data_IF_431558136767
#
_entry.id   IF_431558136767
#
_cell.length_a   1.000
_cell.length_b   1.000
_cell.length_c   1.000
_cell.angle_alpha   90.00
_cell.angle_beta   90.00
_cell.angle_gamma   90.00
#
_symmetry.space_group_name_H-M   'P 1'
#
loop_
_entity.id
_entity.type
_entity.pdbx_description
1 polymer ?
#
# COMPACT_ATOMS: atom_id res chain seq x y z
N UNK A 1 -30.04 -11.50 -40.29
CA UNK A 1 -29.61 -12.51 -40.48
C UNK A 1 -28.90 -13.17 -39.19
N UNK A 2 -28.99 -13.56 -38.21
CA UNK A 2 -30.17 -15.03 -38.60
C UNK A 2 -30.51 -15.32 -37.37
N UNK A 3 -32.26 -15.49 -36.79
CA UNK A 3 -32.88 -16.18 -36.37
C UNK A 3 -32.72 -17.41 -35.70
N UNK A 4 -32.03 -17.85 -34.83
CA UNK A 4 -32.74 -19.20 -34.57
C UNK A 4 -33.57 -19.62 -33.37
N UNK A 5 -34.86 -20.13 -34.01
CA UNK A 5 -35.55 -20.79 -33.31
C UNK A 5 -35.58 -22.25 -32.92
N UNK A 6 -36.08 -22.30 -31.55
CA UNK A 6 -36.14 -24.12 -31.36
C UNK A 6 -37.54 -24.51 -30.19
N UNK A 7 -38.61 -25.56 -30.57
CA UNK A 7 -39.48 -25.58 -30.09
C UNK A 7 -39.68 -27.30 -30.01
N UNK A 8 -40.21 -27.98 -29.15
CA UNK A 8 -41.75 -27.24 -28.62
C UNK A 8 -41.31 -28.48 -27.22
N UNK A 9 -41.77 -28.07 -25.68
CA UNK A 9 -41.97 -28.85 -24.71
C UNK A 9 -42.59 -28.74 -23.91
N UNK A 10 -43.75 -29.12 -23.52
CA UNK A 10 -45.03 -28.98 -22.69
C UNK A 10 -44.68 -29.82 -21.08
N UNK A 11 -45.15 -28.75 -20.11
CA UNK A 11 -46.66 -29.12 -19.51
C UNK A 11 -46.31 -28.16 -18.39
N UNK A 12 -47.55 -27.84 -18.00
CA UNK A 12 -48.53 -26.93 -16.73
C UNK A 12 -47.67 -26.96 -15.41
N UNK A 13 -47.61 -25.69 -14.39
CA UNK A 13 -48.05 -25.19 -13.84
C UNK A 13 -48.00 -24.01 -13.35
N UNK A 14 -48.97 -23.45 -13.15
CA UNK A 14 -49.34 -22.04 -12.52
C UNK A 14 -48.42 -21.44 -11.09
N UNK A 15 -47.29 -20.64 -11.75
CA UNK A 15 -47.08 -19.98 -10.20
C UNK A 15 -46.93 -18.69 -10.43
N UNK A 16 -47.51 -17.50 -10.15
CA UNK A 16 -47.43 -16.56 -9.90
C UNK A 16 -45.98 -16.05 -9.41
N UNK A 17 -44.53 -15.64 -9.95
CA UNK A 17 -43.82 -14.98 -9.90
C UNK A 17 -43.58 -13.51 -9.17
N UNK A 18 -43.27 -12.85 -8.15
CA UNK A 18 -42.96 -11.71 -7.79
C UNK A 18 -42.59 -10.72 -8.84
N UNK A 19 -42.99 -9.80 -9.34
CA UNK A 19 -41.66 -8.54 -10.05
C UNK A 19 -40.79 -7.74 -8.92
N UNK A 20 -39.62 -9.17 -8.79
CA UNK A 20 -38.18 -8.87 -8.07
C UNK A 20 -37.09 -8.07 -9.22
N UNK A 21 -37.45 -7.66 -10.24
CA UNK A 21 -36.95 -7.16 -11.56
C UNK A 21 -36.91 -5.07 -11.55
N UNK A 22 -36.49 -4.89 -10.53
CA UNK A 22 -36.05 -3.20 -10.17
C UNK A 22 -34.85 -2.63 -9.76
N UNK A 23 -34.03 -3.62 -10.23
CA UNK A 23 -32.58 -3.28 -9.71
C UNK A 23 -31.47 -3.04 -10.95
N UNK A 24 -31.83 -2.25 -11.99
CA UNK A 24 -30.94 -1.43 -12.77
C UNK A 24 -30.96 -0.01 -12.38
N UNK A 25 -30.24 0.88 -12.62
CA UNK A 25 -30.60 2.11 -12.15
C UNK A 25 -28.73 2.65 -12.54
N UNK A 26 -28.20 2.21 -13.13
CA UNK A 26 -26.65 3.10 -13.23
C UNK A 26 -27.14 4.45 -13.62
N UNK A 27 -27.58 5.72 -12.56
CA UNK A 27 -27.62 6.80 -12.94
C UNK A 27 -27.16 7.78 -11.72
N UNK A 28 -26.05 7.85 -11.25
CA UNK A 28 -25.57 8.61 -10.25
C UNK A 28 -25.55 9.81 -10.16
N UNK A 29 -26.76 10.85 -9.95
CA UNK A 29 -27.55 11.98 -10.24
C UNK A 29 -27.98 12.46 -8.18
N UNK A 30 -27.44 13.33 -7.92
CA UNK A 30 -27.29 14.15 -6.22
C UNK A 30 -28.65 13.74 -6.21
N UNK A 31 -29.48 12.90 -5.62
CA UNK A 31 -31.00 12.62 -4.34
C UNK A 31 -30.54 12.21 -3.56
N UNK A 32 -30.84 12.46 -1.68
CA UNK A 32 -30.81 12.43 -0.99
C UNK A 32 -31.61 11.04 -1.12
N UNK A 33 -30.31 9.72 -0.44
CA UNK A 33 -31.08 8.36 0.05
C UNK A 33 -31.78 8.61 0.79
N UNK A 34 -32.98 7.94 0.80
CA UNK A 34 -33.60 7.75 1.90
C UNK A 34 -33.38 7.30 3.41
N UNK A 35 -33.16 7.83 4.00
CA UNK A 35 -32.06 7.50 5.60
C UNK A 35 -33.15 6.71 5.69
N UNK A 36 -32.44 5.42 6.66
CA UNK A 36 -33.18 4.62 7.30
C UNK A 36 -34.09 5.50 8.43
N UNK A 37 -33.82 6.69 8.88
CA UNK A 37 -34.88 7.24 9.89
C UNK A 37 -36.00 7.75 8.77
N UNK A 38 -35.69 8.01 7.55
CA UNK A 38 -36.95 8.49 6.83
C UNK A 38 -38.13 7.71 6.28
N UNK A 39 -36.90 6.30 6.11
CA UNK A 39 -37.97 5.32 6.49
C UNK A 39 -38.43 4.98 7.58
N UNK A 40 -37.64 4.78 8.66
CA UNK A 40 -38.57 4.64 9.85
C UNK A 40 -39.92 6.14 10.54
N UNK A 41 -39.73 6.84 9.85
CA UNK A 41 -40.33 8.13 10.01
C UNK A 41 -41.81 8.02 9.11
N UNK A 42 -41.30 7.63 7.84
CA UNK A 42 -42.66 7.21 6.51
C UNK A 42 -43.59 5.91 7.22
N UNK A 43 -42.70 5.20 7.98
CA UNK A 43 -43.37 3.77 8.88
C UNK A 43 -44.13 3.83 9.88
N UNK A 44 -43.65 4.95 10.83
CA UNK A 44 -44.61 5.74 12.16
C UNK A 44 -45.40 6.37 11.53
N UNK A 45 -45.56 6.91 10.45
CA UNK A 45 -47.10 7.85 9.84
C UNK A 45 -48.09 6.74 9.15
N UNK A 46 -47.38 5.78 8.91
CA UNK A 46 -48.59 4.34 7.82
C UNK A 46 -49.18 3.73 9.53
N UNK A 47 -48.55 3.63 10.24
CA UNK A 47 -48.89 3.04 11.14
C UNK A 47 -49.57 3.59 12.10
N UNK A 48 -49.58 4.74 12.22
CA UNK A 48 -50.31 5.54 12.89
C UNK A 48 -51.67 5.54 12.53
N UNK A 49 -51.68 6.12 10.97
CA UNK A 49 -52.35 6.52 9.83
C UNK A 49 -53.72 4.95 9.54
N UNK A 50 -52.70 3.82 9.92
CA UNK A 50 -53.48 2.28 10.35
C UNK A 50 -54.47 2.41 11.19
N UNK A 51 -53.27 2.58 12.25
CA UNK A 51 -54.40 2.16 14.23
C UNK A 51 -56.04 3.54 13.72
N UNK A 52 -55.47 4.39 13.06
CA UNK A 52 -57.45 5.33 12.91
C UNK A 52 -58.36 4.77 12.04
N UNK A 53 -57.63 3.83 11.07
CA UNK A 53 -58.69 3.68 10.07
C UNK A 53 -58.49 1.94 10.41
N UNK A 54 -58.73 1.10 11.38
CA UNK A 54 -58.96 -0.41 11.25
C UNK A 54 -60.15 -0.74 11.85
N UNK A 55 -60.69 -1.65 10.80
CA UNK A 55 -61.70 -2.36 11.65
C UNK A 55 -61.74 -3.51 13.09
N UNK A 56 -61.98 -3.45 14.21
CA UNK A 56 -61.73 -4.28 15.56
C UNK A 56 -61.51 -5.57 15.03
N UNK A 57 -62.50 -6.33 13.64
CA UNK A 57 -62.54 -7.21 13.67
C UNK A 57 -61.60 -8.40 12.39
N UNK A 58 -60.34 -7.83 12.50
CA UNK A 58 -59.23 -7.99 11.44
C UNK A 58 -58.18 -7.67 11.80
N UNK A 59 -56.89 -7.93 13.13
CA UNK A 59 -55.93 -6.77 12.81
C UNK A 59 -55.07 -7.55 11.96
N UNK A 60 -54.46 -6.90 11.37
CA UNK A 60 -52.94 -6.90 10.82
C UNK A 60 -51.88 -7.25 11.23
N UNK A 61 -51.29 -8.08 11.34
CA UNK A 61 -50.04 -8.71 11.75
C UNK A 61 -49.21 -7.73 12.03
N UNK A 62 -48.93 -7.26 13.42
CA UNK A 62 -47.37 -6.36 13.25
C UNK A 62 -46.54 -7.14 14.08
N UNK A 63 -46.10 -8.08 13.78
CA UNK A 63 -44.86 -8.95 13.92
C UNK A 63 -44.09 -8.64 12.62
N UNK A 64 -44.97 -8.78 11.08
CA UNK A 64 -44.51 -8.91 9.88
C UNK A 64 -43.67 -7.88 9.81
N UNK A 65 -44.42 -6.37 10.41
CA UNK A 65 -44.01 -5.16 10.30
C UNK A 65 -42.87 -4.91 10.71
N UNK A 66 -43.22 -5.43 12.19
CA UNK A 66 -41.84 -5.09 13.25
C UNK A 66 -40.72 -5.91 13.15
N UNK A 67 -40.47 -7.08 12.20
CA UNK A 67 -39.66 -7.51 11.49
C UNK A 67 -38.53 -7.46 10.58
N UNK A 68 -39.52 -6.10 9.63
CA UNK A 68 -39.02 -5.86 8.13
C UNK A 68 -38.35 -4.16 8.99
N UNK A 69 -38.59 -3.74 10.18
CA UNK A 69 -38.45 -2.61 10.38
C UNK A 69 -37.08 -3.31 11.01
N UNK A 70 -36.55 -3.97 11.66
CA UNK A 70 -35.66 -4.53 12.20
C UNK A 70 -34.61 -4.68 11.56
N UNK A 71 -35.41 -5.64 9.96
CA UNK A 71 -33.97 -5.77 8.79
C UNK A 71 -33.62 -4.27 8.48
N UNK A 72 -34.19 -3.30 8.00
CA UNK A 72 -33.86 -2.03 7.82
C UNK A 72 -32.86 -1.56 9.44
N UNK A 73 -33.28 -2.16 10.29
CA UNK A 73 -32.30 -1.18 11.00
C UNK A 73 -31.37 -1.99 11.15
N UNK A 74 -30.92 -3.25 10.87
CA UNK A 74 -29.75 -3.79 10.74
C UNK A 74 -29.10 -3.40 9.25
N UNK A 75 -29.97 -3.39 8.45
CA UNK A 75 -29.27 -3.30 7.41
C UNK A 75 -28.30 -1.70 7.48
N UNK A 76 -29.18 -0.18 7.97
CA UNK A 76 -28.57 0.53 8.28
C UNK A 76 -27.58 0.56 9.39
N UNK A 77 -27.72 -0.33 10.50
CA UNK A 77 -26.47 -0.24 11.12
C UNK A 77 -25.22 -0.90 10.77
N UNK A 78 -24.99 -1.69 9.61
CA UNK A 78 -24.02 -2.00 8.89
C UNK A 78 -23.76 -1.33 8.01
N UNK A 79 -24.27 -0.64 6.91
CA UNK A 79 -24.05 0.86 6.67
C UNK A 79 -23.29 1.85 7.78
N UNK A 80 -23.34 2.29 8.67
CA UNK A 80 -23.22 2.89 9.46
C UNK A 80 -21.60 2.64 10.05
N UNK A 81 -21.47 1.28 10.52
CA UNK A 81 -20.14 0.43 10.98
C UNK A 81 -19.36 0.34 9.64
N UNK A 82 -19.55 0.42 8.39
CA UNK A 82 -18.89 0.41 6.78
C UNK A 82 -18.47 1.77 6.75
N UNK A 83 -19.16 2.81 7.08
CA UNK A 83 -18.70 4.57 7.32
C UNK A 83 -17.83 4.45 8.47
N UNK A 84 -17.83 4.01 9.18
CA UNK A 84 -17.09 4.16 10.85
C UNK A 84 -15.70 3.32 10.44
N UNK A 85 -15.78 2.59 9.78
CA UNK A 85 -15.12 1.42 9.22
C UNK A 85 -14.03 2.47 8.23
N UNK A 86 -14.30 3.13 7.05
CA UNK A 86 -14.02 3.88 6.31
C UNK A 86 -13.50 5.19 6.92
N UNK A 87 -14.02 5.56 7.55
CA UNK A 87 -13.55 7.15 8.24
C UNK A 87 -12.29 6.73 9.42
N UNK A 88 -12.09 5.35 9.81
CA UNK A 88 -11.21 4.75 10.79
C UNK A 88 -9.78 4.01 10.14
N UNK A 89 -9.92 3.79 8.67
CA UNK A 89 -9.19 3.78 7.79
C UNK A 89 -8.47 4.97 7.06
N UNK A 90 -9.32 6.04 6.21
CA UNK A 90 -8.60 7.32 6.38
C UNK A 90 -7.67 7.98 7.43
N UNK A 91 -8.35 7.42 8.84
CA UNK A 91 -7.98 8.45 9.76
C UNK A 91 -6.43 7.61 10.09
N UNK A 92 -6.42 6.63 9.69
CA UNK A 92 -4.96 5.34 10.25
C UNK A 92 -4.08 5.64 9.03
N UNK A 93 -4.70 5.99 7.54
CA UNK A 93 -3.52 7.20 6.87
C UNK A 93 -2.83 7.66 6.79
N UNK A 94 -4.06 9.09 7.14
CA UNK A 94 -3.14 10.12 7.95
C UNK A 94 -2.42 10.37 8.84
N UNK A 95 -2.78 9.35 10.27
CA UNK A 95 -1.74 8.83 10.88
C UNK A 95 0.04 8.49 10.23
N UNK A 96 -0.33 7.69 9.26
CA UNK A 96 0.94 6.83 8.37
C UNK A 96 2.01 8.08 7.66
N UNK A 97 1.19 8.88 7.15
CA UNK A 97 1.50 10.27 6.38
C UNK A 97 2.07 11.01 7.00
N UNK A 98 1.60 11.60 8.09
CA UNK A 98 2.33 12.15 9.47
C UNK A 98 3.52 11.48 9.49
N UNK A 99 3.41 10.19 9.93
CA UNK A 99 4.72 9.41 10.27
C UNK A 99 5.96 9.64 9.38
N UNK A 100 5.32 9.77 7.96
CA UNK A 100 6.53 8.84 6.71
C UNK A 100 7.04 10.88 7.10
N UNK A 101 6.18 12.17 6.67
CA UNK A 101 6.47 13.40 7.00
C UNK A 101 7.24 13.37 7.71
N UNK A 102 7.69 12.91 9.04
CA UNK A 102 8.92 12.64 9.71
C UNK A 102 10.17 12.31 9.36
N UNK A 103 10.25 11.65 8.06
CA UNK A 103 11.54 11.14 7.24
C UNK A 103 11.60 12.15 6.63
N UNK A 104 11.07 13.26 6.41
CA UNK A 104 11.34 14.37 5.13
C UNK A 104 12.98 14.49 5.29
N UNK A 105 14.12 14.49 4.67
CA UNK A 105 15.62 15.44 5.07
C UNK A 105 16.21 14.00 5.46
N UNK A 106 15.79 12.71 6.38
CA UNK A 106 16.40 11.90 6.67
C UNK A 106 16.83 10.79 5.47
N UNK A 107 17.83 9.92 5.70
CA UNK A 107 18.82 9.03 4.77
C UNK A 107 17.81 7.65 5.19
N UNK A 108 17.71 7.37 3.92
CA UNK A 108 16.76 5.60 3.99
C UNK A 108 17.28 4.79 2.93
N UNK A 109 17.18 3.53 3.75
CA UNK A 109 17.92 2.23 2.72
C UNK A 109 16.85 1.40 1.92
N UNK A 110 16.04 1.86 0.72
CA UNK A 110 15.27 1.36 -0.36
C UNK A 110 15.79 0.93 -1.55
N UNK A 111 14.81 -0.07 -1.92
CA UNK A 111 15.22 -0.96 -2.91
C UNK A 111 15.73 -0.17 -4.23
N UNK A 112 16.69 -0.05 -4.49
CA UNK A 112 17.49 0.70 -6.02
C UNK A 112 19.23 0.13 -6.07
N UNK A 113 19.34 0.24 -7.18
CA UNK A 113 20.82 -0.05 -7.49
C UNK A 113 21.76 0.94 -7.81
N UNK A 114 21.17 2.17 -8.08
CA UNK A 114 22.38 3.38 -7.90
C UNK A 114 23.24 3.94 -6.73
N UNK A 115 24.70 3.45 -6.80
CA UNK A 115 25.34 3.54 -5.88
C UNK A 115 26.29 5.25 -6.37
N UNK A 116 26.45 6.32 -5.46
CA UNK A 116 27.47 7.54 -6.15
C UNK A 116 28.21 7.12 -4.88
N UNK A 117 29.60 7.16 -6.28
CA UNK A 117 30.67 7.64 -5.30
C UNK A 117 31.23 8.71 -5.82
N UNK A 118 32.21 9.52 -4.59
CA UNK A 118 32.26 11.11 -4.14
C UNK A 118 33.67 10.82 -3.37
N UNK A 119 34.66 11.18 -4.01
CA UNK A 119 36.05 11.57 -2.59
C UNK A 119 36.92 10.05 -2.54
N UNK A 120 36.49 9.07 -3.00
CA UNK A 120 37.03 7.99 -2.59
C UNK A 120 36.17 6.95 -1.87
N UNK A 121 35.08 7.65 -1.47
CA UNK A 121 34.03 7.50 -0.40
C UNK A 121 32.75 6.72 -1.37
N UNK A 122 31.94 5.38 -0.89
CA UNK A 122 30.67 5.14 -1.80
C UNK A 122 29.93 5.69 -1.13
N UNK A 123 28.57 5.63 -1.27
CA UNK A 123 27.32 5.58 -0.71
C UNK A 123 26.60 4.43 -0.52
N UNK A 124 26.60 4.66 1.34
CA UNK A 124 25.97 3.36 1.77
C UNK A 124 24.70 2.25 1.03
N UNK A 125 24.83 1.03 0.70
CA UNK A 125 23.86 0.46 0.16
C UNK A 125 24.07 -1.06 0.85
N UNK A 126 22.79 -2.04 0.59
CA UNK A 126 22.41 -3.41 1.22
C UNK A 126 22.15 -4.69 0.12
N UNK A 127 21.67 -5.31 0.60
CA UNK A 127 20.80 -6.29 0.31
C UNK A 127 20.04 -7.11 0.68
N UNK A 128 18.54 -6.99 0.50
CA UNK A 128 17.77 -7.72 1.13
C UNK A 128 17.61 -8.95 0.58
N UNK A 129 17.13 -10.14 1.61
CA UNK A 129 17.36 -11.74 1.44
C UNK A 129 15.81 -12.20 1.74
N UNK A 130 15.18 -12.70 1.34
CA UNK A 130 14.13 -13.44 1.92
C UNK A 130 14.02 -14.79 2.53
N UNK A 131 15.27 -15.31 2.32
CA UNK A 131 16.14 -16.34 2.98
C UNK A 131 17.21 -16.40 3.52
N UNK A 132 17.63 -17.14 4.12
CA UNK A 132 19.52 -17.74 4.25
C UNK A 132 20.00 -17.99 2.92
N UNK A 133 21.32 -17.37 2.64
CA UNK A 133 21.76 -17.76 1.48
C UNK A 133 23.35 -18.52 1.70
N UNK A 134 24.09 -19.11 0.95
CA UNK A 134 25.05 -19.93 1.08
C UNK A 134 26.66 -18.97 0.50
N UNK A 135 26.39 -17.87 -0.80
CA UNK A 135 26.98 -17.34 -1.82
C UNK A 135 26.15 -16.61 -1.83
N UNK A 136 26.59 -15.06 -1.63
CA UNK A 136 26.17 -13.96 -2.04
C UNK A 136 27.44 -13.21 -2.83
N UNK A 137 26.73 -12.86 -4.13
CA UNK A 137 27.90 -12.23 -4.89
C UNK A 137 27.07 -10.62 -5.39
N UNK A 138 27.74 -9.67 -5.20
CA UNK A 138 27.49 -8.33 -5.28
C UNK A 138 28.60 -7.67 -6.81
N UNK A 139 27.85 -7.68 -8.16
CA UNK A 139 28.67 -6.74 -8.99
C UNK A 139 28.28 -5.88 -9.33
N UNK A 140 29.15 -5.08 -9.06
CA UNK A 140 29.33 -3.32 -9.33
C UNK A 140 30.04 -2.80 -11.05
N UNK A 141 29.09 -1.89 -11.31
CA UNK A 141 29.30 -1.68 -12.98
C UNK A 141 29.18 -0.33 -13.08
N UNK A 142 30.18 -0.09 -14.15
CA UNK A 142 30.26 1.79 -14.23
C UNK A 142 28.99 2.13 -15.11
N UNK A 143 28.71 3.98 -15.20
CA UNK A 143 28.01 4.09 -16.16
C UNK A 143 28.11 3.67 -17.73
N UNK A 144 29.12 2.77 -17.83
CA UNK A 144 29.31 1.73 -19.72
C UNK A 144 28.65 0.78 -19.57
N UNK A 145 28.53 0.19 -18.25
CA UNK A 145 28.20 -1.04 -18.24
C UNK A 145 29.27 -1.97 -17.50
N UNK A 146 30.09 -1.60 -17.42
CA UNK A 146 31.74 -2.71 -17.71
C UNK A 146 31.53 -2.62 -16.22
N UNK A 147 31.80 -3.64 -15.63
CA UNK A 147 32.17 -4.45 -14.14
C UNK A 147 33.25 -3.96 -13.94
N UNK A 148 33.56 -3.35 -12.88
CA UNK A 148 35.38 -2.82 -12.50
C UNK A 148 34.73 -3.33 -11.17
N UNK A 149 34.23 -3.74 -10.25
CA UNK A 149 34.56 -4.80 -8.26
C UNK A 149 33.52 -5.88 -8.69
N UNK A 150 33.86 -6.97 -8.02
CA UNK A 150 32.66 -8.15 -8.09
C UNK A 150 33.55 -8.58 -6.48
N UNK A 151 32.09 -8.39 -5.71
CA UNK A 151 32.16 -8.68 -4.33
C UNK A 151 31.62 -10.05 -4.20
N UNK A 152 32.51 -11.00 -3.39
CA UNK A 152 32.23 -12.06 -2.79
C UNK A 152 31.81 -11.96 -1.22
N UNK A 153 30.38 -11.77 -1.21
CA UNK A 153 29.33 -11.90 0.62
C UNK A 153 29.43 -13.37 1.43
N UNK A 154 29.88 -14.07 0.38
CA UNK A 154 29.51 -15.40 0.93
C UNK A 154 28.49 -16.01 1.79
N UNK A 155 28.78 -16.88 2.60
CA UNK A 155 27.05 -16.84 3.05
C UNK A 155 26.39 -15.92 4.06
N UNK A 156 25.36 -15.40 4.13
CA UNK A 156 24.45 -14.60 4.80
C UNK A 156 23.16 -14.96 5.11
N UNK A 157 22.45 -13.71 6.33
CA UNK A 157 21.50 -14.62 6.61
C UNK A 157 19.84 -14.12 6.12
N UNK A 158 18.96 -14.56 6.24
CA UNK A 158 18.11 -13.75 6.12
C UNK A 158 17.69 -12.15 6.22
N UNK A 159 16.89 -11.20 5.94
CA UNK A 159 16.78 -9.80 6.24
C UNK A 159 17.62 -9.10 5.34
N UNK A 160 18.17 -7.53 6.40
CA UNK A 160 18.81 -6.61 5.09
C UNK A 160 20.24 -6.90 5.83
N UNK A 161 21.00 -6.97 4.87
CA UNK A 161 22.41 -6.85 4.63
C UNK A 161 23.08 -5.51 4.34
N UNK A 162 23.32 -4.84 5.55
CA UNK A 162 24.25 -3.95 5.12
C UNK A 162 25.47 -4.01 4.30
N UNK A 163 26.17 -3.11 3.52
CA UNK A 163 27.34 -3.48 2.68
C UNK A 163 28.19 -2.01 2.94
N UNK A 164 29.09 -1.64 3.31
CA UNK A 164 30.16 -0.68 3.28
C UNK A 164 31.21 -0.91 1.84
N UNK A 165 30.98 -0.41 0.58
CA UNK A 165 31.90 -0.71 -0.31
C UNK A 165 33.09 0.50 0.01
N UNK A 166 34.45 0.24 -0.13
CA UNK A 166 35.39 0.75 -0.72
C UNK A 166 35.67 0.76 -2.17
N UNK A 167 35.35 1.84 -2.81
CA UNK A 167 35.47 1.86 -4.21
C UNK A 167 36.53 1.71 -4.94
N UNK A 168 37.14 1.00 -5.04
CA UNK A 168 38.06 0.30 -5.77
C UNK A 168 38.06 -0.90 -7.25
N UNK A 169 38.86 -0.64 -8.05
CA UNK A 169 38.79 -1.58 -8.97
C UNK A 169 38.97 -3.15 -8.83
N UNK A 170 39.19 -3.83 -8.94
CA UNK A 170 39.73 -5.53 -9.30
C UNK A 170 41.21 -5.69 -9.02
N UNK A 171 41.80 -4.56 -9.14
CA UNK A 171 43.59 -4.55 -9.24
C UNK A 171 43.43 -3.47 -7.68
N UNK A 172 42.59 -3.14 -7.04
CA UNK A 172 42.99 -2.16 -5.95
C UNK A 172 43.22 -0.39 -6.28
N UNK A 173 42.59 -0.11 -7.55
CA UNK A 173 43.29 1.28 -7.87
C UNK A 173 41.54 1.66 -7.72
N UNK A 174 41.82 3.37 -6.71
CA UNK A 174 40.23 3.70 -6.78
C UNK A 174 40.04 4.64 -7.71
N UNK A 175 38.42 3.58 -7.60
CA UNK A 175 37.48 4.46 -8.71
C UNK A 175 37.07 5.97 -9.29
N UNK A 176 37.40 6.71 -10.09
CA UNK A 176 36.77 8.03 -9.98
C UNK A 176 35.52 8.19 -9.47
N UNK A 177 35.48 9.62 -9.06
CA UNK A 177 33.83 10.26 -8.91
C UNK A 177 32.62 9.75 -10.19
N UNK A 178 31.33 9.74 -9.50
CA UNK A 178 30.67 9.12 -10.47
C UNK A 178 29.33 8.21 -10.02
N UNK A 179 28.41 7.71 -10.96
CA UNK A 179 27.54 6.77 -10.91
C UNK A 179 27.62 5.63 -10.78
N UNK A 180 27.63 4.29 -10.14
CA UNK A 180 27.81 3.12 -10.29
C UNK A 180 26.41 2.30 -9.90
N UNK A 181 26.57 1.34 -10.82
CA UNK A 181 24.99 0.60 -10.49
C UNK A 181 25.43 -1.20 -9.89
N UNK A 182 24.99 -0.88 -8.71
CA UNK A 182 25.20 -2.21 -8.31
C UNK A 182 24.02 -3.60 -8.03
N UNK A 183 24.58 -4.66 -8.29
CA UNK A 183 23.46 -5.84 -8.37
C UNK A 183 23.93 -7.08 -7.83
N UNK A 184 22.99 -7.32 -7.03
CA UNK A 184 23.56 -8.82 -6.07
C UNK A 184 22.62 -10.04 -6.67
N UNK A 185 23.38 -11.02 -6.50
CA UNK A 185 22.78 -12.71 -7.10
C UNK A 185 23.79 -13.71 -6.15
N UNK A 186 22.72 -14.73 -5.61
CA UNK A 186 23.07 -15.60 -4.89
C UNK A 186 22.65 -17.04 -5.84
N UNK A 187 23.41 -17.78 -4.87
CA UNK A 187 23.28 -19.36 -5.22
C UNK A 187 22.45 -20.14 -4.62
N UNK A 188 21.33 -20.29 -5.21
CA UNK A 188 20.07 -21.32 -4.47
C UNK A 188 20.87 -23.15 -4.45
N UNK A 189 19.83 -23.46 -3.09
CA UNK A 189 20.41 -24.89 -3.29
C UNK A 189 20.49 -26.04 -3.84
N UNK A 190 20.37 -25.66 -5.57
CA UNK A 190 19.84 -26.62 -6.93
C UNK A 190 21.47 -26.07 -7.56
N UNK A 191 22.14 -24.95 -7.22
CA UNK A 191 23.06 -24.16 -7.67
C UNK A 191 22.84 -23.43 -8.88
N UNK A 192 21.63 -22.37 -9.11
CA UNK A 192 21.09 -21.57 -9.44
C UNK A 192 21.23 -20.67 -9.20
N UNK A 193 21.68 -19.24 -10.29
CA UNK A 193 21.78 -18.00 -9.63
C UNK A 193 20.40 -17.05 -9.81
N UNK A 194 20.33 -16.95 -8.50
CA UNK A 194 19.17 -16.33 -8.41
C UNK A 194 19.22 -14.71 -8.24
N UNK A 195 18.53 -13.63 -8.84
CA UNK A 195 19.00 -12.23 -7.89
C UNK A 195 18.32 -12.14 -6.79
N UNK A 196 18.86 -10.93 -6.09
CA UNK A 196 18.60 -10.54 -5.23
C UNK A 196 18.30 -9.16 -4.78
N UNK A 197 17.40 -8.50 -4.40
CA UNK A 197 16.97 -7.23 -4.40
C UNK A 197 18.11 -6.21 -3.40
N UNK A 198 18.70 -5.71 -4.45
CA UNK A 198 19.46 -4.58 -4.34
C UNK A 198 19.07 -2.99 -2.86
N UNK A 199 19.39 -3.11 -2.54
CA UNK A 199 19.09 -1.75 -1.43
C UNK A 199 20.17 -0.92 -1.93
N UNK A 200 19.48 0.84 -1.95
CA UNK A 200 20.58 1.82 -1.78
C UNK A 200 19.97 3.04 -1.15
N UNK A 201 20.91 3.77 -0.80
CA UNK A 201 20.60 5.02 0.18
C UNK A 201 20.44 6.28 -0.73
N UNK A 202 19.17 6.78 -0.06
CA UNK A 202 19.14 8.08 -0.59
C UNK A 202 18.04 8.94 0.70
N UNK A 203 17.97 10.22 0.08
CA UNK A 203 17.22 11.02 1.21
C UNK A 203 16.01 11.24 0.66
N UNK A 204 14.96 11.37 1.65
CA UNK A 204 13.94 11.55 1.26
C UNK A 204 13.60 12.93 1.27
N UNK A 205 12.74 13.05 -0.18
CA UNK A 205 12.45 15.00 -0.31
C UNK A 205 10.88 14.92 -0.31
N UNK A 206 10.09 14.12 0.01
CA UNK A 206 8.76 14.45 0.00
C UNK A 206 8.01 13.55 0.10
N UNK A 207 6.95 12.99 0.19
CA UNK A 207 5.99 12.28 0.74
C UNK A 207 4.28 12.48 -0.32
N UNK A 208 4.14 11.77 -0.24
CA UNK A 208 2.94 11.58 -1.62
C UNK A 208 1.95 10.52 -0.78
N UNK A 209 0.63 10.69 -1.39
CA UNK A 209 -0.07 9.63 -1.31
C UNK A 209 -0.27 8.77 -2.62
N UNK A 210 -0.01 7.59 -2.46
CA UNK A 210 -0.08 6.58 -3.50
C UNK A 210 -1.30 6.59 -4.00
N UNK A 211 -1.51 5.57 -5.48
CA UNK A 211 -2.35 4.62 -5.62
C UNK A 211 -3.29 4.02 -5.36
N UNK A 212 -3.01 3.58 -4.13
CA UNK A 212 -3.31 2.03 -3.47
C UNK A 212 -3.93 2.96 -1.77
N UNK A 213 -3.82 4.38 -1.88
CA UNK A 213 -4.21 5.33 -0.91
C UNK A 213 -2.88 5.37 0.09
N UNK A 214 -1.68 4.56 -0.17
CA UNK A 214 -0.84 4.58 1.30
C UNK A 214 0.12 5.71 1.45
N UNK A 215 0.92 5.90 2.21
CA UNK A 215 1.97 6.95 1.80
C UNK A 215 3.36 6.33 0.91
N UNK A 216 3.74 7.26 0.20
CA UNK A 216 4.96 6.81 -0.18
C UNK A 216 6.06 7.94 -0.32
N UNK A 217 6.74 7.40 -0.16
CA UNK A 217 8.32 8.39 0.05
C UNK A 217 8.63 8.46 -1.36
N UNK A 218 8.88 9.86 -1.29
CA UNK A 218 9.56 10.67 -2.80
C UNK A 218 11.03 10.61 -2.91
N UNK A 219 12.24 9.79 -3.20
CA UNK A 219 13.41 9.77 -2.92
C UNK A 219 14.37 11.08 -3.63
N UNK A 220 15.68 11.12 -3.26
CA UNK A 220 16.47 12.23 -4.13
C UNK A 220 16.72 11.87 -5.77
N UNK A 221 16.25 10.48 -6.13
CA UNK A 221 16.82 9.77 -7.17
C UNK A 221 15.45 9.99 -7.83
N UNK A 222 14.91 10.16 -7.54
CA UNK A 222 13.25 10.41 -8.39
C UNK A 222 12.33 9.36 -7.86
N UNK A 223 12.78 8.02 -7.56
CA UNK A 223 11.36 6.85 -7.42
C UNK A 223 10.92 7.66 -6.05
N UNK A 224 9.66 7.18 -6.25
CA UNK A 224 8.86 6.84 -5.19
C UNK A 224 8.85 5.38 -4.49
N UNK A 225 8.51 5.35 -3.10
CA UNK A 225 9.22 3.87 -2.53
C UNK A 225 7.87 3.42 -1.37
N UNK A 226 7.29 2.51 -1.51
CA UNK A 226 6.48 2.51 0.11
C UNK A 226 7.23 2.93 1.45
N UNK A 227 6.53 3.06 2.26
CA UNK A 227 6.66 3.00 4.17
C UNK A 227 7.27 1.78 4.25
N UNK A 228 6.76 0.88 3.91
CA UNK A 228 7.08 -0.77 4.15
C UNK A 228 8.12 -2.05 3.29
N UNK A 229 8.82 -1.03 2.53
CA UNK A 229 9.77 -0.83 1.52
C UNK A 229 10.88 -0.17 1.90
N UNK A 230 10.92 0.43 3.00
CA UNK A 230 12.26 0.86 3.65
C UNK A 230 12.46 -0.35 4.63
N UNK A 231 13.82 -0.45 4.21
CA UNK A 231 14.82 -1.37 4.98
C UNK A 231 15.62 -0.69 6.13
N UNK A 232 16.24 0.37 6.12
CA UNK A 232 16.37 1.25 7.08
C UNK A 232 16.07 2.53 7.27
N UNK A 233 16.20 3.33 8.10
CA UNK A 233 16.34 4.66 8.12
C UNK A 233 17.41 5.34 8.99
N UNK A 234 18.32 6.54 8.61
CA UNK A 234 19.66 6.84 9.25
C UNK A 234 19.97 8.23 9.12
N UNK A 235 20.81 8.95 10.45
CA UNK A 235 20.47 10.36 10.56
C UNK A 235 21.03 10.82 9.06
N UNK A 236 21.05 12.08 8.22
CA UNK A 236 21.37 12.79 7.71
C UNK A 236 22.73 13.64 8.42
N UNK A 237 24.36 12.90 8.21
CA UNK A 237 25.32 13.37 8.81
C UNK A 237 25.95 14.16 8.65
N UNK A 238 25.19 15.49 7.79
CA UNK A 238 25.47 16.42 7.24
C UNK A 238 24.93 17.92 8.52
N UNK A 239 24.38 17.82 9.55
CA UNK A 239 23.84 18.09 10.47
C UNK A 239 24.36 18.38 11.65
N UNK A 240 25.74 17.60 12.20
CA UNK A 240 25.82 17.38 13.30
C UNK A 240 28.15 18.20 12.99
N UNK A 241 28.07 19.14 12.54
CA UNK A 241 29.44 20.20 12.91
C UNK A 241 29.37 20.50 14.68
N UNK A 242 30.75 20.06 15.45
CA UNK A 242 30.72 20.46 17.33
C UNK A 242 30.67 21.79 16.53
N UNK A 243 30.07 22.64 17.30
CA UNK A 243 30.03 24.13 17.63
C UNK A 243 31.48 24.14 18.36
N UNK A 244 32.49 25.20 17.52
CA UNK A 244 33.57 25.24 18.17
C UNK A 244 33.45 26.46 19.40
N UNK A 245 33.50 25.66 20.77
CA UNK A 245 33.54 26.60 21.88
C UNK A 245 34.85 27.72 22.29
N UNK A 246 35.13 28.16 21.36
CA UNK A 246 36.34 29.03 21.72
C UNK A 246 36.95 29.75 22.97
N UNK A 247 37.62 28.45 23.74
CA UNK A 247 38.07 29.02 25.24
C UNK A 247 39.06 29.74 24.75
N UNK A 248 39.07 31.03 25.15
CA UNK A 248 39.80 32.63 25.54
C UNK A 248 40.27 32.07 26.87
N UNK A 249 41.52 31.76 26.65
CA UNK A 249 43.02 32.22 27.58
C UNK A 249 43.59 33.29 27.93
N UNK A 250 43.11 33.74 28.63
CA UNK A 250 44.33 35.34 29.12
C UNK A 250 45.65 34.97 30.35
#
# INVERSE_FOLDING_TARGET
MTSSSTTIGSNGTNVSSLPTDTMNTNNVSSTNGTSASDLQATFLKLLVTQLQNQDPTSPVDSSQMTSQLAQINTVSGIAQLNTSLTSLSSQLTAGQQTQAALLIGTNVLAPGNAVAVKGGAASPFGVSLSSSVSNLTITVKNAAGTVVNTIKAGAQSAGTVPFNWTPTDSAGNALPDGKYTVSASYTDSNGTPQPATTLAASTVQSVIKQADGTAGLVLSNGTTVGLTQVASIFPNTASSSPSSGGTTTN
#
